data_IF_709511250535
#
_entry.id   IF_709511250535
#
_cell.length_a   1.000
_cell.length_b   1.000
_cell.length_c   1.000
_cell.angle_alpha   90.00
_cell.angle_beta   90.00
_cell.angle_gamma   90.00
#
_symmetry.space_group_name_H-M   'P 1'
#
loop_
_entity.id
_entity.type
_entity.pdbx_description
1 polymer ?
#
# COMPACT_ATOMS: atom_id res chain seq x y z
N UNK A 1 9.74 7.83 -12.60
CA UNK A 1 8.17 7.92 -12.14
C UNK A 1 7.07 7.41 -13.26
N UNK A 2 6.67 6.25 -13.47
CA UNK A 2 5.22 6.18 -14.34
C UNK A 2 4.34 7.20 -14.56
N UNK A 3 4.01 7.74 -13.25
CA UNK A 3 2.95 8.80 -13.33
C UNK A 3 3.75 10.43 -12.98
N UNK A 4 4.13 11.30 -14.05
CA UNK A 4 4.12 12.52 -14.03
C UNK A 4 2.93 13.08 -13.51
N UNK A 5 3.08 14.66 -12.69
CA UNK A 5 2.15 14.98 -12.41
C UNK A 5 2.96 16.26 -10.86
N UNK A 6 1.91 17.17 -10.57
CA UNK A 6 2.36 18.64 -9.81
C UNK A 6 2.82 17.90 -8.45
N UNK A 7 3.80 18.43 -8.11
CA UNK A 7 4.58 17.82 -7.03
C UNK A 7 3.54 17.76 -5.52
N UNK A 8 2.52 18.71 -5.62
CA UNK A 8 1.94 18.47 -4.25
C UNK A 8 0.06 18.08 -4.94
N UNK A 9 -0.36 17.84 -3.93
CA UNK A 9 -1.91 18.09 -3.99
C UNK A 9 -2.64 18.59 -2.75
N UNK A 10 -3.60 18.92 -3.08
CA UNK A 10 -4.97 18.96 -1.70
C UNK A 10 -5.62 18.17 -1.31
N UNK A 11 -5.37 17.79 -0.37
CA UNK A 11 -6.17 16.79 0.40
C UNK A 11 -7.39 17.30 1.29
N UNK A 12 -8.68 16.56 0.71
CA UNK A 12 -9.73 17.02 1.19
C UNK A 12 -9.95 16.37 2.30
N UNK A 13 -11.37 16.93 3.15
CA UNK A 13 -12.05 16.57 4.14
C UNK A 13 -12.79 15.34 4.00
N UNK A 14 -12.98 14.48 4.94
CA UNK A 14 -14.18 13.38 4.95
C UNK A 14 -13.92 11.92 5.35
N UNK A 15 -12.87 11.90 6.02
CA UNK A 15 -12.34 11.09 7.33
C UNK A 15 -12.84 11.59 8.38
N UNK A 16 -13.12 10.46 9.65
CA UNK A 16 -12.80 10.57 10.63
C UNK A 16 -11.87 12.03 11.57
N UNK A 17 -12.19 12.89 12.34
CA UNK A 17 -10.99 13.63 13.00
C UNK A 17 -10.87 13.55 14.17
N UNK A 18 -9.40 13.17 14.60
CA UNK A 18 -9.48 12.85 15.84
C UNK A 18 -8.68 14.46 16.89
N UNK A 19 -9.63 14.35 17.92
CA UNK A 19 -9.89 15.62 18.75
C UNK A 19 -10.93 16.50 18.73
N UNK A 20 -11.10 18.02 19.11
CA UNK A 20 -12.31 18.87 19.29
C UNK A 20 -11.72 19.85 17.66
N UNK A 21 -12.26 19.95 16.62
CA UNK A 21 -11.67 20.81 15.61
C UNK A 21 -12.82 20.27 14.40
N UNK A 22 -12.56 21.01 13.22
CA UNK A 22 -12.98 20.52 11.99
C UNK A 22 -12.00 20.25 10.82
N UNK A 23 -12.00 19.79 9.69
CA UNK A 23 -10.37 19.91 8.78
C UNK A 23 -10.64 20.81 8.02
N UNK A 24 -9.86 21.32 7.92
CA UNK A 24 -9.30 21.58 6.63
C UNK A 24 -8.52 21.78 5.86
N UNK A 25 -9.00 21.61 4.57
CA UNK A 25 -8.03 21.33 3.35
C UNK A 25 -6.54 21.84 3.62
N UNK A 26 -5.79 20.40 3.15
CA UNK A 26 -4.31 21.39 3.42
C UNK A 26 -3.69 20.31 2.32
N UNK A 27 -2.14 21.19 1.78
CA UNK A 27 -1.29 20.91 0.79
C UNK A 27 -0.34 20.21 1.11
N UNK A 28 0.03 18.83 0.60
CA UNK A 28 0.69 18.01 0.86
C UNK A 28 1.75 17.56 -0.15
N UNK A 29 2.78 17.10 -0.03
CA UNK A 29 3.74 16.66 -1.07
C UNK A 29 3.13 15.30 -1.50
N UNK A 30 3.17 14.81 -2.98
CA UNK A 30 2.67 13.97 -3.64
C UNK A 30 3.79 13.03 -3.57
N UNK A 31 3.93 11.49 -3.43
CA UNK A 31 4.37 10.43 -4.26
C UNK A 31 3.80 9.33 -4.67
N UNK A 32 4.75 8.37 -4.74
CA UNK A 32 3.78 7.61 -6.03
C UNK A 32 4.43 5.80 -5.37
N UNK A 33 4.86 5.70 -4.32
CA UNK A 33 5.27 4.76 -3.55
C UNK A 33 4.43 4.70 -2.13
N UNK A 34 4.21 3.83 -2.20
CA UNK A 34 3.39 3.82 -0.49
C UNK A 34 3.78 2.50 0.71
N UNK A 35 3.52 2.59 1.69
CA UNK A 35 4.01 1.06 2.41
C UNK A 35 2.93 0.30 1.86
N UNK A 36 3.16 -1.19 2.23
CA UNK A 36 2.43 -2.19 2.31
C UNK A 36 1.86 -2.50 3.50
N UNK A 37 0.31 -2.60 3.54
CA UNK A 37 -0.46 -2.30 5.24
C UNK A 37 -0.97 -3.61 4.48
N UNK A 38 -1.10 -4.81 4.39
CA UNK A 38 -1.18 -6.14 3.80
C UNK A 38 -2.24 -6.51 2.61
N UNK A 39 -3.08 -7.67 3.10
CA UNK A 39 -3.62 -8.00 2.44
C UNK A 39 -5.29 -7.53 3.33
N UNK A 40 -5.69 -7.11 4.09
CA UNK A 40 -6.65 -6.63 4.95
C UNK A 40 -7.15 -5.43 4.70
N UNK A 41 -8.28 -4.92 4.14
CA UNK A 41 -8.79 -3.60 4.20
C UNK A 41 -9.04 -3.12 5.59
N UNK A 42 -8.45 -1.48 5.96
CA UNK A 42 -8.20 -0.64 6.67
C UNK A 42 -10.00 -0.34 6.84
N UNK A 43 -10.70 -0.30 6.04
CA UNK A 43 -12.31 0.06 6.86
C UNK A 43 -12.76 -1.28 7.69
N UNK A 44 -11.73 -1.92 7.48
CA UNK A 44 -12.29 -3.16 8.48
C UNK A 44 -11.86 -3.13 9.48
N UNK A 45 -10.58 -2.94 10.17
CA UNK A 45 -9.51 -2.61 10.54
C UNK A 45 -9.44 -1.58 11.87
N UNK A 46 -9.61 -0.72 10.73
CA UNK A 46 -9.53 1.08 11.31
C UNK A 46 -10.49 1.83 12.31
N UNK A 47 -11.73 0.84 11.94
CA UNK A 47 -12.71 1.47 13.02
C UNK A 47 -13.09 0.95 14.29
N UNK A 48 -12.68 -0.59 14.37
CA UNK A 48 -13.17 -1.23 15.25
C UNK A 48 -11.86 -1.90 16.46
N UNK A 49 -10.62 -1.23 16.26
CA UNK A 49 -9.62 -0.93 16.49
C UNK A 49 -8.18 -0.50 16.29
N UNK A 50 -7.14 -1.08 16.53
CA UNK A 50 -5.71 -0.63 16.37
C UNK A 50 -5.19 -0.56 14.89
N UNK A 51 -5.85 -0.49 14.01
CA UNK A 51 -5.35 0.15 12.74
C UNK A 51 -4.15 -1.16 12.16
N UNK A 52 -4.30 -2.25 12.63
CA UNK A 52 -3.16 -3.49 12.57
C UNK A 52 -3.28 -4.01 11.52
N UNK A 53 -2.60 -3.72 10.20
CA UNK A 53 -2.57 -4.30 9.24
C UNK A 53 -1.69 -5.75 9.00
N UNK A 54 -1.64 -7.20 8.24
CA UNK A 54 -0.84 -7.94 8.10
C UNK A 54 0.66 -7.82 7.16
N UNK A 55 0.48 -6.37 6.70
CA UNK A 55 1.71 -6.29 5.90
C UNK A 55 2.89 -5.74 6.91
N UNK A 56 3.63 -5.11 6.38
CA UNK A 56 4.58 -3.99 6.66
C UNK A 56 4.72 -2.89 7.47
N UNK A 57 3.79 -2.04 6.75
CA UNK A 57 3.40 -0.99 7.30
C UNK A 57 2.21 -0.74 7.67
N UNK A 58 1.79 -0.22 9.39
CA UNK A 58 0.51 0.19 9.89
C UNK A 58 0.68 1.01 11.04
N UNK A 59 -0.31 1.36 11.60
CA UNK A 59 -0.48 2.91 12.45
C UNK A 59 0.33 2.57 13.50
N UNK A 60 1.93 3.51 13.59
CA UNK A 60 2.03 3.63 14.64
C UNK A 60 3.30 2.58 15.61
N UNK A 61 3.34 1.56 14.23
CA UNK A 61 4.13 0.31 14.91
C UNK A 61 5.50 -0.23 14.23
N UNK A 62 6.37 -0.67 14.40
CA UNK A 62 7.64 -0.69 13.78
C UNK A 62 7.59 -2.40 13.66
N UNK A 63 7.74 -2.91 12.55
CA UNK A 63 8.21 -4.10 12.24
C UNK A 63 9.66 -4.47 12.17
N UNK A 64 10.50 -5.52 13.00
CA UNK A 64 12.08 -6.03 13.17
C UNK A 64 11.82 -7.30 12.28
N UNK A 65 13.46 -7.44 11.74
CA UNK A 65 13.75 -8.78 10.52
C UNK A 65 12.84 -9.84 11.12
N UNK A 66 12.70 -10.09 12.71
CA UNK A 66 12.04 -11.31 12.98
C UNK A 66 10.69 -11.33 12.38
N UNK A 67 10.14 -10.38 12.37
CA UNK A 67 8.35 -10.04 12.27
C UNK A 67 8.32 -10.67 10.42
N UNK A 68 9.18 -10.80 9.70
CA UNK A 68 9.23 -11.27 8.11
C UNK A 68 9.47 -12.69 8.43
N UNK A 69 8.48 -13.62 8.62
CA UNK A 69 8.35 -15.25 8.73
C UNK A 69 8.96 -16.02 7.38
N UNK A 70 8.11 -15.03 6.13
CA UNK A 70 8.00 -15.70 4.92
C UNK A 70 9.54 -15.29 4.71
N UNK A 71 10.40 -14.21 4.95
CA UNK A 71 11.91 -13.78 4.48
C UNK A 71 11.51 -12.58 3.50
N UNK A 72 12.85 -12.20 4.05
CA UNK A 72 13.02 -10.77 3.82
C UNK A 72 12.59 -10.44 2.41
N UNK A 73 13.41 -11.51 1.45
CA UNK A 73 13.50 -11.54 0.38
C UNK A 73 12.26 -11.76 -0.42
N UNK A 74 11.23 -12.51 0.47
CA UNK A 74 9.76 -13.23 -0.19
C UNK A 74 8.44 -12.20 0.78
N UNK A 75 8.64 -10.84 0.83
CA UNK A 75 7.82 -9.49 1.41
C UNK A 75 8.26 -8.69 0.77
N UNK A 76 7.14 -7.80 0.34
CA UNK A 76 7.30 -6.36 0.08
C UNK A 76 7.22 -5.47 1.15
N UNK A 77 7.48 -4.50 0.95
CA UNK A 77 7.71 -3.69 2.13
C UNK A 77 7.24 -1.86 1.66
N UNK A 78 7.69 -2.02 0.29
CA UNK A 78 6.85 -0.75 -0.35
C UNK A 78 6.62 -0.78 -1.67
N UNK A 79 5.33 -0.59 -2.35
CA UNK A 79 4.47 -0.36 -3.60
C UNK A 79 4.05 0.73 -4.18
N UNK A 80 4.77 0.77 -5.45
CA UNK A 80 4.31 1.63 -6.53
C UNK A 80 2.20 1.84 -6.76
N UNK A 81 2.42 3.34 -6.71
CA UNK A 81 0.70 3.13 -6.99
C UNK A 81 0.50 4.87 -7.44
N UNK A 82 0.24 4.56 -8.87
CA UNK A 82 -0.11 6.03 -9.87
C UNK A 82 -1.12 6.75 -9.16
N UNK A 83 -1.30 7.88 -9.59
CA UNK A 83 -1.83 8.70 -9.07
C UNK A 83 -3.44 8.67 -9.76
N UNK A 84 -3.96 7.87 -10.97
CA UNK A 84 -4.96 7.35 -11.71
C UNK A 84 -6.23 8.28 -11.10
N UNK A 85 -6.93 7.23 -9.69
CA UNK A 85 -7.45 7.63 -8.78
C UNK A 85 -7.19 8.47 -7.56
N UNK A 86 -6.12 8.06 -6.98
CA UNK A 86 -6.07 8.70 -5.52
C UNK A 86 -4.31 9.25 -5.95
N UNK A 87 -3.90 10.28 -5.59
CA UNK A 87 -2.30 10.61 -4.91
C UNK A 87 -2.21 10.57 -3.58
N UNK A 88 -0.85 10.16 -3.48
CA UNK A 88 -0.37 9.34 -2.19
C UNK A 88 0.24 10.69 -1.42
N UNK A 89 1.11 10.20 -0.33
CA UNK A 89 2.46 10.83 0.19
C UNK A 89 2.69 10.68 1.75
N UNK A 90 3.99 10.73 1.90
CA UNK A 90 4.81 10.18 2.54
C UNK A 90 4.52 11.31 4.29
N UNK A 91 3.98 12.35 4.52
CA UNK A 91 3.86 13.31 5.29
C UNK A 91 3.20 12.59 6.74
N UNK A 92 2.76 11.18 6.34
CA UNK A 92 1.59 11.07 7.07
C UNK A 92 0.61 10.94 7.10
N UNK A 93 -0.65 10.69 8.55
CA UNK A 93 -1.92 10.48 8.47
C UNK A 93 -1.96 11.92 9.25
N UNK A 94 -3.35 12.28 7.76
CA UNK A 94 -3.90 13.59 8.33
C UNK A 94 -5.17 13.36 9.42
N UNK A 95 -5.15 13.43 9.80
CA UNK A 95 -6.88 13.47 10.69
C UNK A 95 -7.97 14.31 10.30
N UNK A 96 -9.00 13.95 9.69
CA UNK A 96 -10.08 14.72 9.02
C UNK A 96 -10.12 14.19 7.76
N UNK A 97 -8.61 13.91 6.83
CA UNK A 97 -8.72 13.67 5.46
C UNK A 97 -9.52 12.36 5.19
N UNK A 98 -9.34 13.24 3.92
CA UNK A 98 -10.63 11.64 3.02
C UNK A 98 -9.87 10.36 2.87
N UNK A 99 -10.05 9.42 3.39
CA UNK A 99 -9.31 8.13 2.90
C UNK A 99 -7.76 8.46 3.46
N UNK A 100 -7.93 8.93 4.23
CA UNK A 100 -6.08 9.48 5.33
C UNK A 100 -5.11 8.26 5.55
N UNK A 101 -5.67 7.22 5.57
CA UNK A 101 -4.67 5.92 5.87
C UNK A 101 -4.49 5.42 4.00
N UNK A 102 -5.64 5.45 3.73
CA UNK A 102 -4.76 5.43 1.79
C UNK A 102 -3.54 6.39 1.53
N UNK A 103 -3.70 7.15 1.86
CA UNK A 103 -2.51 8.30 1.31
C UNK A 103 -1.07 7.67 1.64
N UNK A 104 -1.19 7.38 2.60
CA UNK A 104 0.11 6.49 3.10
C UNK A 104 0.64 5.06 2.71
N UNK A 105 -0.47 4.09 2.43
CA UNK A 105 -0.34 2.54 2.70
C UNK A 105 -1.32 2.01 1.75
N UNK A 106 -1.32 1.15 0.75
CA UNK A 106 -1.87 0.51 -0.50
C UNK A 106 -1.94 -1.48 0.31
N UNK A 107 -3.41 -1.72 0.00
CA UNK A 107 -3.93 -2.84 -0.19
C UNK A 107 -3.47 -3.82 -1.24
N UNK A 108 -3.07 -4.89 -0.46
CA UNK A 108 -2.71 -6.11 -1.50
C UNK A 108 -4.27 -6.84 -1.99
N UNK A 109 -5.37 -6.24 -1.76
CA UNK A 109 -6.83 -7.16 -1.88
C UNK A 109 -6.78 -7.89 -3.46
N UNK A 110 -6.41 -6.86 -4.34
CA UNK A 110 -6.23 -8.12 -5.98
C UNK A 110 -5.00 -7.26 -6.60
N UNK A 111 -4.60 -8.06 -7.73
CA UNK A 111 -3.38 -8.02 -8.40
C UNK A 111 -3.21 -6.89 -8.74
N UNK A 112 -1.60 -5.92 -9.05
CA UNK A 112 -1.87 -4.42 -9.31
C UNK A 112 -2.62 -4.61 -10.36
N UNK A 113 -2.93 -3.21 -10.67
CA UNK A 113 -3.91 -2.26 -11.63
C UNK A 113 -5.27 -2.94 -11.91
N UNK A 114 -5.54 -4.12 -10.76
CA UNK A 114 -7.19 -4.88 -11.45
C UNK A 114 -8.11 -3.97 -10.90
N UNK A 115 -9.21 -3.74 -12.40
CA UNK A 115 -9.97 -3.25 -12.15
C UNK A 115 -11.30 -4.05 -11.79
N UNK A 116 -11.07 -5.28 -11.12
CA UNK A 116 -12.26 -5.94 -11.14
C UNK A 116 -13.14 -5.54 -9.67
N UNK A 117 -12.90 -4.78 -9.08
CA UNK A 117 -13.91 -4.22 -7.89
C UNK A 117 -14.07 -2.67 -7.69
N UNK A 118 -14.67 -1.78 -7.85
CA UNK A 118 -14.13 -0.05 -7.88
C UNK A 118 -14.32 0.18 -6.54
N UNK A 119 -14.88 -0.82 -5.56
CA UNK A 119 -14.66 -0.37 -4.12
C UNK A 119 -12.93 -0.07 -3.87
N UNK A 120 -12.22 -1.03 -4.10
CA UNK A 120 -10.71 -1.53 -4.12
C UNK A 120 -9.83 -1.08 -4.15
N UNK A 121 -9.88 -1.07 -5.80
CA UNK A 121 -9.04 -0.23 -6.97
C UNK A 121 -8.26 0.98 -6.10
N UNK A 122 -9.09 1.71 -5.42
CA UNK A 122 -8.40 3.17 -5.00
C UNK A 122 -7.11 2.97 -4.10
N UNK A 123 -7.17 1.59 -2.92
CA UNK A 123 -6.37 1.68 -2.21
C UNK A 123 -4.99 0.54 -2.67
N UNK A 124 -5.39 -0.19 -3.17
CA UNK A 124 -4.81 -0.96 -4.72
C UNK A 124 -3.68 -0.41 -5.13
N UNK A 125 -2.48 -1.12 -5.23
CA UNK A 125 -1.07 -0.95 -5.98
C UNK A 125 -1.57 -0.86 -7.43
N UNK A 126 -0.82 0.16 -7.91
CA UNK A 126 -0.83 0.37 -9.21
C UNK A 126 0.17 1.21 -9.90
N UNK A 127 0.25 1.22 -11.66
CA UNK A 127 1.15 2.08 -12.06
C UNK A 127 0.74 2.39 -13.28
N UNK A 128 1.26 3.12 -14.29
CA UNK A 128 0.94 3.59 -15.96
C UNK A 128 2.35 2.83 -16.79
N UNK A 129 3.31 1.78 -15.49
CA UNK A 129 3.98 0.86 -16.36
C UNK A 129 3.53 0.03 -17.09
N UNK A 130 3.76 -0.35 -18.78
CA UNK A 130 2.53 -1.78 -19.59
C UNK A 130 3.21 -2.77 -19.10
N UNK A 131 4.54 -2.66 -18.41
CA UNK A 131 5.14 -4.36 -18.07
C UNK A 131 4.80 -4.63 -17.20
N UNK A 132 3.79 -3.36 -16.02
CA UNK A 132 3.64 -3.85 -14.17
C UNK A 132 3.96 -3.32 -13.16
N UNK A 133 3.91 -3.32 -11.95
CA UNK A 133 3.99 -2.48 -10.58
C UNK A 133 5.48 -2.67 -9.91
N UNK A 134 5.95 -1.66 -10.11
CA UNK A 134 7.40 -1.90 -9.20
C UNK A 134 7.00 -2.00 -7.30
N UNK A 135 7.75 -3.51 -6.55
CA UNK A 135 7.80 -3.52 -5.24
C UNK A 135 9.29 -3.62 -5.24
N UNK A 136 9.44 -3.01 -3.48
CA UNK A 136 10.38 -2.91 -3.01
C UNK A 136 10.09 -4.29 -2.01
N UNK A 137 11.03 -5.05 -1.69
CA UNK A 137 11.61 -6.36 -0.64
C UNK A 137 12.12 -5.84 0.37
N UNK A 138 11.67 -6.61 1.80
CA UNK A 138 12.67 -6.43 2.61
C UNK A 138 13.85 -6.73 2.97
N UNK A 139 14.37 -7.00 1.50
CA UNK A 139 16.48 -7.49 0.97
C UNK A 139 16.77 -6.49 0.56
N UNK A 140 15.62 -5.63 0.16
CA UNK A 140 16.41 -4.47 -0.55
C UNK A 140 16.14 -4.35 -2.46
N UNK A 141 16.07 -5.68 -2.52
CA UNK A 141 15.59 -5.57 -3.84
C UNK A 141 14.61 -5.34 -4.86
N UNK A 142 14.30 -4.76 -5.75
CA UNK A 142 13.53 -4.18 -6.81
C UNK A 142 12.55 -5.05 -7.53
N UNK A 143 11.30 -5.35 -7.28
CA UNK A 143 10.91 -6.49 -8.70
C UNK A 143 9.47 -5.56 -9.19
N UNK A 144 9.44 -5.74 -10.42
CA UNK A 144 8.45 -5.87 -11.24
C UNK A 144 7.73 -6.51 -10.94
N UNK A 145 6.16 -6.58 -10.93
CA UNK A 145 5.38 -7.60 -10.90
C UNK A 145 4.06 -7.13 -11.45
N UNK A 146 4.07 -7.97 -12.45
CA UNK A 146 2.88 -8.08 -13.77
C UNK A 146 1.70 -8.14 -13.11
N UNK A 147 0.58 -7.57 -13.76
CA UNK A 147 -0.58 -7.37 -13.38
C UNK A 147 -1.58 -8.96 -13.39
N UNK A 148 -1.12 -9.79 -14.30
CA UNK A 148 -1.35 -11.15 -14.33
C UNK A 148 -0.79 -11.86 -13.32
N UNK A 149 -0.59 -11.70 -12.12
CA UNK A 149 0.63 -12.44 -11.28
C UNK A 149 -0.58 -12.60 -10.45
N UNK A 150 -0.56 -14.17 -10.21
CA UNK A 150 -1.58 -15.46 -9.48
C UNK A 150 -2.00 -14.54 -8.31
N UNK A 151 -3.31 -14.12 -8.11
CA UNK A 151 -3.47 -13.50 -6.62
C UNK A 151 -2.88 -14.07 -5.50
N UNK A 152 -2.73 -15.55 -5.07
CA UNK A 152 -2.57 -15.91 -3.85
C UNK A 152 -1.15 -15.59 -3.27
N UNK A 153 -0.45 -15.71 -4.88
CA UNK A 153 0.85 -15.57 -4.58
C UNK A 153 1.51 -14.33 -4.11
N UNK A 154 0.62 -12.95 -5.15
CA UNK A 154 1.00 -11.77 -4.78
C UNK A 154 0.47 -11.25 -3.29
N UNK A 155 -0.73 -11.79 -3.08
CA UNK A 155 -0.71 -11.81 -1.62
C UNK A 155 -0.35 -12.12 -0.49
N UNK A 156 0.50 -13.78 -0.62
CA UNK A 156 1.19 -13.89 -0.07
C UNK A 156 2.58 -13.16 0.41
N UNK A 157 3.02 -12.54 -0.84
CA UNK A 157 4.33 -11.58 -1.11
C UNK A 157 3.76 -10.15 -0.31
N UNK A 158 2.35 -9.53 0.19
CA UNK A 158 2.19 -8.73 0.49
C UNK A 158 2.20 -8.80 2.00
N UNK A 159 1.88 -9.82 2.82
CA UNK A 159 2.00 -10.08 4.01
C UNK A 159 3.38 -10.57 4.68
N UNK A 160 3.78 -9.79 6.38
CA UNK A 160 5.02 -9.94 7.03
C UNK A 160 4.92 -11.72 7.21
N UNK A 161 4.05 -12.70 6.86
CA UNK A 161 4.17 -13.69 7.98
C UNK A 161 2.72 -14.34 7.94
N UNK A 162 1.72 -14.65 6.18
CA UNK A 162 1.23 -15.22 5.90
C UNK A 162 1.13 -16.76 6.66
N UNK A 163 2.62 -17.21 6.55
CA UNK A 163 2.58 -18.72 6.23
C UNK A 163 2.65 -19.10 4.94
N UNK A 164 2.32 -18.72 4.43
CA UNK A 164 1.75 -18.97 2.48
C UNK A 164 3.20 -19.45 2.26
N UNK A 165 3.26 -20.70 1.62
CA UNK A 165 4.01 -21.28 0.74
C UNK A 165 3.93 -20.53 -0.76
N UNK A 166 4.28 -19.08 -0.67
CA UNK A 166 5.16 -18.48 -2.26
C UNK A 166 5.95 -19.35 -2.84
N UNK A 167 5.91 -20.22 -3.45
CA UNK A 167 7.05 -21.23 -3.76
C UNK A 167 8.18 -20.31 -4.81
N UNK A 168 9.11 -20.74 -4.46
CA UNK A 168 10.59 -19.93 -5.28
C UNK A 168 10.21 -18.99 -6.37
N UNK A 169 9.58 -17.71 -6.13
CA UNK A 169 9.16 -17.26 -7.53
C UNK A 169 10.08 -16.49 -8.15
N UNK A 170 11.28 -16.37 -7.43
CA UNK A 170 12.89 -15.39 -7.33
C UNK A 170 14.03 -16.41 -7.89
N UNK A 171 14.21 -17.22 -7.77
CA UNK A 171 15.24 -18.14 -8.01
C UNK A 171 14.69 -18.90 -9.41
N UNK A 172 14.98 -17.73 -10.57
CA UNK A 172 14.84 -18.09 -12.00
C UNK A 172 15.73 -16.89 -13.01
N UNK A 173 16.94 -16.74 -12.45
CA UNK A 173 17.76 -15.64 -13.06
C UNK A 173 19.11 -15.60 -12.59
#
# INVERSE_FOLDING_TARGET
>A
PSDPGEPTFVLQGGGPYLGSGSFKPVELARNNYLGVFGVLDFHDVCPTGSCVGDGTFFLNRGVVHRDFRDGLSQTFIVGERSSKLAPSTWVGMVTGGEHAPARIVGVAAFPPNSEIEEEHYMHNFSSFHPSGTHFLAGDGAVHLIGDDIDQRVYQGLCTRGGGELVGQFFTGR
#
